data_IF_140732077318
#
_entry.id   IF_140732077318
#
_cell.length_a   1.000
_cell.length_b   1.000
_cell.length_c   1.000
_cell.angle_alpha   90.00
_cell.angle_beta   90.00
_cell.angle_gamma   90.00
#
_symmetry.space_group_name_H-M   'P 1'
#
loop_
_entity.id
_entity.type
_entity.pdbx_description
1 polymer ?
#
# COMPACT_ATOMS: atom_id res chain seq x y z
N UNK A 1 22.71 -30.24 40.66
CA UNK A 1 22.39 -29.18 40.44
C UNK A 1 22.53 -28.86 38.96
N UNK A 2 21.50 -27.78 38.51
CA UNK A 2 21.26 -27.66 37.20
C UNK A 2 22.31 -26.43 36.96
N UNK A 3 23.26 -27.08 35.83
CA UNK A 3 24.34 -26.34 34.79
C UNK A 3 23.98 -25.20 35.00
N UNK A 4 22.45 -24.43 34.61
CA UNK A 4 22.35 -23.31 34.40
C UNK A 4 21.24 -22.71 35.16
N UNK A 5 21.18 -22.29 36.24
CA UNK A 5 19.98 -22.05 36.95
C UNK A 5 18.83 -21.15 36.85
N UNK A 6 18.98 -20.48 36.16
CA UNK A 6 18.41 -18.99 35.70
C UNK A 6 18.26 -18.86 33.99
N UNK A 7 18.09 -20.25 33.39
CA UNK A 7 17.81 -20.82 32.05
C UNK A 7 16.43 -20.42 31.45
N UNK A 8 16.05 -19.33 30.79
CA UNK A 8 14.94 -19.14 30.69
C UNK A 8 14.82 -19.58 29.17
N UNK A 9 13.72 -21.01 28.47
CA UNK A 9 13.66 -21.00 27.38
C UNK A 9 12.69 -20.04 26.95
N UNK A 10 12.87 -19.66 25.40
CA UNK A 10 11.38 -18.94 24.78
C UNK A 10 11.35 -19.58 23.11
N UNK A 11 10.26 -20.53 23.37
CA UNK A 11 9.58 -21.14 22.13
C UNK A 11 8.63 -20.35 21.86
N UNK A 12 9.06 -20.10 20.25
CA UNK A 12 8.34 -19.58 19.48
C UNK A 12 7.96 -20.37 18.15
N UNK A 13 6.56 -20.96 17.79
CA UNK A 13 6.34 -21.72 17.11
C UNK A 13 6.20 -20.47 15.21
N UNK A 14 6.18 -20.85 14.75
CA UNK A 14 6.04 -20.35 13.22
C UNK A 14 4.65 -20.38 13.15
N UNK A 15 4.05 -21.18 13.35
CA UNK A 15 2.52 -20.79 12.75
C UNK A 15 1.32 -20.16 14.00
N UNK A 16 0.37 -19.45 14.17
CA UNK A 16 -0.96 -19.49 14.78
C UNK A 16 -1.31 -20.97 15.36
N UNK A 17 -1.72 -21.58 14.16
CA UNK A 17 -2.07 -22.73 14.40
C UNK A 17 -1.35 -23.70 15.98
N UNK A 18 -0.21 -24.09 15.77
CA UNK A 18 0.55 -24.42 16.30
C UNK A 18 0.76 -24.08 17.70
N UNK A 19 0.49 -22.95 18.40
CA UNK A 19 0.23 -22.08 20.07
C UNK A 19 0.04 -23.42 20.95
N UNK A 20 -1.31 -23.90 20.26
CA UNK A 20 -1.81 -24.88 21.22
C UNK A 20 -1.76 -26.36 21.51
N UNK A 21 -0.93 -26.18 20.25
CA UNK A 21 -0.26 -27.70 19.94
C UNK A 21 1.39 -27.96 20.52
N UNK A 22 1.61 -26.55 20.54
CA UNK A 22 3.24 -26.56 21.78
C UNK A 22 2.75 -26.56 23.33
N UNK A 23 1.65 -25.80 23.18
CA UNK A 23 1.52 -26.03 24.82
C UNK A 23 1.12 -27.13 25.38
N UNK A 24 0.25 -27.97 24.56
CA UNK A 24 -0.05 -29.23 24.90
C UNK A 24 0.97 -30.19 25.29
N UNK A 25 1.79 -30.25 24.03
CA UNK A 25 3.32 -31.01 24.03
C UNK A 25 4.11 -30.89 25.50
N UNK A 26 4.32 -29.54 26.23
CA UNK A 26 4.44 -28.78 27.36
C UNK A 26 3.77 -29.67 28.48
N UNK A 27 2.48 -29.48 28.83
CA UNK A 27 2.10 -30.25 29.37
C UNK A 27 2.17 -31.88 29.39
N UNK A 28 2.06 -32.27 28.51
CA UNK A 28 1.91 -34.18 28.19
C UNK A 28 3.80 -34.12 28.98
N UNK A 29 4.82 -33.18 28.69
CA UNK A 29 5.70 -33.39 29.16
C UNK A 29 6.04 -33.16 30.32
N UNK A 30 5.17 -32.52 31.08
CA UNK A 30 5.16 -32.19 32.49
C UNK A 30 6.37 -30.76 32.90
N UNK A 31 6.16 -30.43 31.70
CA UNK A 31 7.53 -28.98 31.35
C UNK A 31 6.79 -28.11 31.87
N UNK A 32 7.06 -27.42 33.09
CA UNK A 32 5.87 -25.89 33.58
C UNK A 32 6.50 -25.12 32.23
N UNK A 33 5.44 -24.18 32.21
CA UNK A 33 5.64 -22.82 30.94
C UNK A 33 4.60 -21.98 31.34
N UNK A 34 4.61 -20.60 30.78
CA UNK A 34 4.20 -19.58 30.97
C UNK A 34 3.61 -19.58 29.12
N UNK A 35 2.45 -18.74 28.67
CA UNK A 35 1.97 -18.37 27.66
C UNK A 35 2.15 -16.77 28.15
N UNK A 36 2.56 -16.23 26.38
CA UNK A 36 2.89 -14.52 26.52
C UNK A 36 1.70 -13.72 26.48
N UNK A 37 0.72 -14.39 25.84
CA UNK A 37 -0.69 -14.07 26.29
C UNK A 37 -1.28 -14.17 27.70
N UNK A 38 -0.62 -14.60 28.10
CA UNK A 38 -0.71 -14.76 29.67
C UNK A 38 -0.85 -13.07 31.01
N UNK A 39 -1.22 -13.37 31.84
CA UNK A 39 -1.45 -11.87 32.93
C UNK A 39 0.15 -11.50 32.88
N UNK A 40 0.35 -10.20 32.95
CA UNK A 40 1.80 -9.29 33.21
C UNK A 40 1.59 -9.49 34.68
N UNK A 41 3.42 -9.60 35.40
CA UNK A 41 3.34 -9.66 36.45
C UNK A 41 3.58 -11.27 37.52
N UNK A 42 3.56 -11.90 36.46
CA UNK A 42 3.81 -13.54 37.61
C UNK A 42 5.30 -14.32 37.18
N UNK A 43 5.86 -14.78 37.71
CA UNK A 43 7.32 -15.46 37.25
C UNK A 43 6.68 -16.48 36.22
N UNK A 44 8.53 -16.55 35.47
CA UNK A 44 7.97 -17.65 34.41
C UNK A 44 9.01 -18.62 35.12
N UNK A 45 8.27 -20.11 34.38
CA UNK A 45 8.87 -21.23 35.36
C UNK A 45 10.05 -21.79 34.74
N UNK A 46 10.62 -21.11 34.00
CA UNK A 46 12.15 -21.28 32.94
C UNK A 46 11.75 -21.89 31.55
N UNK A 47 10.56 -21.87 30.94
CA UNK A 47 9.88 -22.12 29.30
C UNK A 47 8.41 -20.86 29.20
N UNK A 48 9.30 -19.51 28.51
CA UNK A 48 8.35 -18.74 27.55
C UNK A 48 7.82 -19.01 26.07
N UNK A 49 6.22 -19.44 26.25
CA UNK A 49 5.56 -19.82 24.86
C UNK A 49 5.07 -18.71 24.08
N UNK A 50 5.63 -17.89 23.53
CA UNK A 50 5.34 -17.02 22.20
C UNK A 50 3.82 -17.10 21.54
N UNK A 51 2.97 -17.27 21.88
CA UNK A 51 1.66 -17.69 21.41
C UNK A 51 1.18 -15.61 20.65
N UNK A 52 1.51 -15.36 20.19
CA UNK A 52 1.30 -13.91 19.60
C UNK A 52 2.40 -13.83 17.95
N UNK A 53 2.31 -12.84 17.52
CA UNK A 53 2.65 -12.54 16.13
C UNK A 53 2.80 -11.41 16.28
N UNK A 54 4.58 -11.44 15.21
CA UNK A 54 5.02 -10.01 15.12
C UNK A 54 6.57 -9.85 16.28
N UNK A 55 6.48 -10.03 17.01
CA UNK A 55 7.48 -10.22 18.62
C UNK A 55 8.54 -10.58 18.19
N UNK A 56 9.25 -11.49 17.65
CA UNK A 56 9.82 -12.40 17.63
C UNK A 56 11.49 -11.43 17.03
N UNK A 57 11.67 -10.23 16.61
CA UNK A 57 12.42 -9.70 15.97
C UNK A 57 13.01 -8.93 17.63
N UNK A 58 11.86 -8.67 18.79
CA UNK A 58 12.16 -7.82 20.20
C UNK A 58 12.69 -9.11 20.79
N UNK A 59 12.17 -10.06 20.56
CA UNK A 59 12.44 -11.31 21.72
C UNK A 59 14.07 -11.70 21.21
N UNK A 60 14.75 -12.13 19.88
CA UNK A 60 15.89 -12.00 19.24
C UNK A 60 16.63 -10.68 20.30
N UNK A 61 16.29 -9.91 20.85
CA UNK A 61 17.61 -8.93 21.52
C UNK A 61 17.99 -9.62 22.92
N UNK A 62 16.48 -10.19 23.39
CA UNK A 62 17.07 -10.98 24.40
C UNK A 62 17.66 -12.07 24.91
N UNK A 63 18.12 -12.57 23.70
CA UNK A 63 18.67 -14.14 23.61
C UNK A 63 19.98 -14.07 24.02
N UNK A 64 20.59 -14.95 24.61
CA UNK A 64 21.97 -14.87 24.68
C UNK A 64 22.46 -16.20 23.37
N UNK A 65 21.49 -17.14 23.12
CA UNK A 65 21.80 -17.90 22.19
C UNK A 65 20.11 -18.21 21.18
N UNK A 66 20.80 -17.96 19.97
CA UNK A 66 18.82 -18.80 19.16
C UNK A 66 19.77 -19.92 18.37
N UNK A 67 18.60 -20.77 18.76
CA UNK A 67 18.27 -21.64 17.96
C UNK A 67 17.09 -21.56 16.62
N UNK A 68 17.83 -21.82 15.77
CA UNK A 68 16.80 -21.92 14.20
C UNK A 68 15.72 -22.81 14.24
N UNK A 69 15.02 -23.12 14.36
CA UNK A 69 13.94 -23.99 14.66
C UNK A 69 13.57 -24.45 13.01
N UNK A 70 12.75 -25.67 13.23
CA UNK A 70 12.81 -26.17 12.06
C UNK A 70 14.31 -26.27 10.60
N UNK A 71 14.90 -26.96 11.48
CA UNK A 71 16.36 -26.88 10.82
C UNK A 71 16.67 -28.38 10.99
N UNK A 72 16.59 -28.90 12.04
CA UNK A 72 16.74 -30.21 12.21
C UNK A 72 15.85 -31.64 11.76
N UNK A 73 14.91 -30.86 11.06
CA UNK A 73 13.73 -31.95 10.17
C UNK A 73 13.94 -31.24 8.88
N UNK A 74 14.24 -31.83 7.42
CA UNK A 74 14.22 -31.70 6.07
C UNK A 74 13.07 -30.77 5.95
N UNK A 75 12.86 -29.05 6.00
CA UNK A 75 11.87 -28.52 5.41
C UNK A 75 12.28 -27.46 5.13
N UNK A 76 13.59 -27.64 4.72
CA UNK A 76 14.21 -26.59 3.53
C UNK A 76 14.99 -25.07 4.88
N UNK A 77 14.74 -25.77 6.02
CA UNK A 77 15.28 -24.49 7.03
C UNK A 77 14.69 -22.81 7.10
N UNK A 78 15.73 -22.42 8.24
CA UNK A 78 14.83 -20.73 8.37
C UNK A 78 15.63 -19.98 8.30
N UNK A 79 15.44 -18.96 8.23
CA UNK A 79 16.32 -17.46 8.01
C UNK A 79 16.90 -16.86 8.98
N UNK A 80 18.56 -17.22 8.96
CA UNK A 80 19.39 -16.79 10.56
C UNK A 80 20.02 -15.20 10.25
N UNK A 81 19.53 -14.62 9.80
CA UNK A 81 20.14 -13.41 9.03
C UNK A 81 19.47 -12.53 10.12
N UNK A 82 18.02 -12.84 10.42
CA UNK A 82 17.59 -11.76 11.59
C UNK A 82 18.08 -11.81 13.19
N UNK A 83 18.90 -12.58 13.28
CA UNK A 83 19.41 -13.39 14.68
C UNK A 83 21.12 -12.89 14.86
N UNK A 84 21.51 -13.22 13.67
CA UNK A 84 22.55 -12.78 13.72
C UNK A 84 22.97 -10.81 13.31
N UNK A 85 22.01 -10.46 12.97
CA UNK A 85 21.97 -8.82 12.95
C UNK A 85 22.14 -8.26 14.08
N UNK A 86 21.75 -8.82 15.23
CA UNK A 86 21.43 -8.72 16.21
C UNK A 86 22.60 -8.68 16.52
N UNK A 87 24.06 -9.34 16.37
CA UNK A 87 24.81 -10.07 16.98
C UNK A 87 24.75 -11.28 18.35
N UNK A 88 23.92 -12.15 17.78
CA UNK A 88 23.43 -13.63 18.68
C UNK A 88 23.83 -14.51 18.01
N UNK A 89 24.58 -15.27 18.95
CA UNK A 89 25.27 -16.64 18.08
C UNK A 89 23.98 -17.83 17.93
N UNK A 90 24.00 -18.15 16.56
CA UNK A 90 23.15 -18.62 15.88
C UNK A 90 23.42 -20.23 15.54
N UNK A 91 22.61 -21.10 16.01
CA UNK A 91 22.31 -22.90 16.30
C UNK A 91 21.51 -22.92 15.39
N UNK A 92 21.76 -23.97 14.23
CA UNK A 92 20.76 -24.41 13.19
C UNK A 92 21.33 -25.90 13.08
N UNK A 93 19.93 -26.93 12.88
CA UNK A 93 20.39 -27.97 12.23
C UNK A 93 21.14 -28.33 10.96
N UNK A 94 21.06 -29.53 10.25
CA UNK A 94 21.68 -29.68 8.99
C UNK A 94 21.03 -29.06 7.60
N UNK A 95 19.46 -29.05 8.13
CA UNK A 95 18.79 -29.12 7.02
C UNK A 95 18.38 -27.26 6.91
N UNK A 96 19.15 -26.82 5.96
CA UNK A 96 19.10 -24.97 5.49
C UNK A 96 18.75 -24.99 3.72
N UNK A 97 18.19 -25.94 3.59
CA UNK A 97 17.90 -26.13 1.49
C UNK A 97 17.82 -24.98 1.00
N UNK A 98 17.05 -23.84 1.86
CA UNK A 98 16.35 -22.79 0.82
C UNK A 98 17.09 -21.79 1.64
N UNK A 99 18.31 -21.86 1.93
CA UNK A 99 19.33 -20.86 3.11
C UNK A 99 20.56 -21.42 2.88
N UNK A 100 20.76 -22.15 1.62
CA UNK A 100 22.16 -23.51 1.74
C UNK A 100 23.34 -22.15 1.53
N UNK A 101 23.77 -21.38 0.88
CA UNK A 101 24.52 -20.46 0.64
C UNK A 101 25.14 -19.72 1.50
N UNK A 102 23.80 -18.66 2.04
CA UNK A 102 23.91 -17.92 3.89
C UNK A 102 24.68 -18.94 4.63
N UNK A 103 24.10 -20.50 4.45
CA UNK A 103 24.23 -21.73 5.70
C UNK A 103 25.99 -21.79 5.42
N UNK A 104 26.25 -22.12 4.57
CA UNK A 104 27.65 -21.87 4.14
C UNK A 104 28.24 -21.24 4.16
N UNK A 105 28.60 -20.04 3.96
CA UNK A 105 28.78 -18.82 4.10
C UNK A 105 29.37 -18.71 5.84
N UNK A 106 28.23 -18.35 6.74
CA UNK A 106 27.98 -18.74 8.20
C UNK A 106 28.82 -19.61 8.71
N UNK A 107 28.78 -21.15 8.24
CA UNK A 107 29.54 -22.06 8.61
C UNK A 107 31.19 -22.16 8.34
N UNK A 108 31.29 -21.93 7.17
CA UNK A 108 32.73 -21.09 6.90
C UNK A 108 33.55 -19.82 7.98
N UNK A 109 32.77 -18.71 7.77
CA UNK A 109 33.12 -17.97 8.58
C UNK A 109 32.61 -18.05 9.98
N UNK A 110 32.74 -19.10 10.35
CA UNK A 110 32.48 -19.45 12.17
C UNK A 110 31.47 -18.51 12.92
N UNK A 111 30.36 -17.87 12.08
CA UNK A 111 28.95 -17.21 12.56
C UNK A 111 28.18 -17.83 12.74
N UNK A 112 27.74 -19.54 12.01
CA UNK A 112 26.64 -20.43 12.15
C UNK A 112 27.15 -22.01 12.93
N UNK A 113 26.99 -22.42 14.54
CA UNK A 113 27.13 -23.49 14.82
C UNK A 113 26.23 -24.59 14.29
N UNK A 114 26.63 -25.21 13.92
CA UNK A 114 25.66 -26.85 13.33
C UNK A 114 25.33 -27.75 14.60
N UNK A 115 24.50 -28.57 14.76
CA UNK A 115 23.97 -29.14 15.41
C UNK A 115 23.51 -30.44 14.65
N UNK A 116 22.81 -31.76 15.64
CA UNK A 116 21.76 -32.26 14.72
C UNK A 116 20.93 -32.52 16.11
N UNK A 117 20.14 -33.74 16.22
CA UNK A 117 18.95 -33.80 16.65
C UNK A 117 20.05 -33.82 18.58
N UNK A 118 20.87 -34.93 18.21
CA UNK A 118 21.23 -35.81 19.39
C UNK A 118 22.35 -34.88 20.18
N UNK A 119 22.51 -33.94 19.46
CA UNK A 119 23.75 -33.02 20.14
C UNK A 119 23.64 -31.52 20.51
N UNK A 120 21.92 -31.56 20.30
CA UNK A 120 21.57 -29.74 20.19
C UNK A 120 21.99 -29.35 21.42
N UNK A 121 21.44 -29.79 22.73
CA UNK A 121 21.60 -29.69 23.85
C UNK A 121 22.97 -29.40 24.47
N UNK A 122 24.07 -30.10 23.93
CA UNK A 122 25.51 -29.72 24.00
C UNK A 122 26.18 -28.85 23.12
N UNK A 123 25.32 -29.07 22.00
CA UNK A 123 26.14 -27.37 21.39
C UNK A 123 25.77 -26.03 22.16
N UNK A 124 24.14 -26.45 22.51
CA UNK A 124 24.25 -25.26 22.92
C UNK A 124 24.56 -24.50 24.48
N UNK A 125 24.59 -25.44 25.02
CA UNK A 125 25.11 -25.58 26.51
C UNK A 125 26.73 -24.81 26.51
N UNK A 126 27.58 -25.33 25.21
CA UNK A 126 28.68 -24.86 24.75
C UNK A 126 28.86 -23.48 24.35
N UNK A 127 28.14 -22.76 23.64
CA UNK A 127 27.29 -21.61 22.89
C UNK A 127 27.30 -21.03 24.39
N UNK A 128 26.59 -21.51 25.44
CA UNK A 128 26.49 -20.31 26.41
C UNK A 128 27.71 -20.23 27.54
N UNK A 129 28.62 -21.63 27.35
CA UNK A 129 29.68 -21.39 28.08
C UNK A 129 30.71 -20.53 27.38
N UNK A 130 30.90 -20.32 25.93
CA UNK A 130 31.58 -19.70 25.24
C UNK A 130 31.42 -18.98 24.22
N UNK A 131 30.61 -17.81 24.23
CA UNK A 131 29.86 -17.33 23.43
C UNK A 131 30.52 -16.06 22.80
N UNK A 132 32.02 -16.23 23.14
CA UNK A 132 32.78 -15.59 22.20
C UNK A 132 32.79 -14.92 21.11
N UNK A 133 32.94 -14.18 20.86
CA UNK A 133 32.93 -13.97 18.63
C UNK A 133 32.00 -14.68 17.98
N UNK A 134 31.19 -15.53 18.47
CA UNK A 134 30.30 -16.26 17.62
C UNK A 134 29.26 -14.79 17.05
N UNK A 135 28.50 -14.36 17.84
CA UNK A 135 27.47 -13.18 17.71
C UNK A 135 28.02 -11.92 16.72
N UNK A 136 29.43 -11.75 17.00
CA UNK A 136 30.22 -11.06 16.15
C UNK A 136 30.66 -10.92 14.91
N UNK A 137 30.63 -12.35 14.32
CA UNK A 137 31.24 -12.89 13.49
C UNK A 137 30.14 -13.12 12.74
N UNK A 138 28.78 -13.18 13.63
CA UNK A 138 27.29 -13.64 12.77
C UNK A 138 26.97 -12.37 11.86
N UNK A 139 27.07 -11.50 13.12
CA UNK A 139 26.84 -9.58 12.54
C UNK A 139 27.35 -9.99 11.42
N UNK A 140 28.49 -9.26 11.65
CA UNK A 140 29.43 -9.09 9.82
C UNK A 140 29.59 -9.72 9.31
N UNK A 141 29.39 -11.22 9.10
CA UNK A 141 28.68 -11.45 7.92
C UNK A 141 26.91 -11.22 7.49
N UNK A 142 26.26 -10.83 7.86
CA UNK A 142 24.84 -10.55 8.10
C UNK A 142 24.87 -8.95 7.50
N UNK A 143 26.03 -8.42 7.75
CA UNK A 143 26.26 -7.33 7.96
C UNK A 143 26.77 -6.66 5.99
N UNK A 144 27.76 -7.75 5.58
CA UNK A 144 28.10 -7.78 4.38
C UNK A 144 27.46 -7.79 3.21
N UNK A 145 25.95 -8.98 4.14
CA UNK A 145 25.11 -9.37 2.79
C UNK A 145 23.77 -8.72 3.30
N UNK A 146 24.32 -7.26 3.86
CA UNK A 146 23.18 -6.33 3.82
C UNK A 146 23.65 -5.28 2.25
N UNK A 147 21.90 -4.70 2.14
CA UNK A 147 21.86 -4.45 1.27
C UNK A 147 21.82 -5.00 -0.48
N UNK A 148 21.89 -6.02 -0.20
CA UNK A 148 21.43 -7.12 -1.67
C UNK A 148 20.38 -6.53 -1.91
N UNK A 149 19.25 -6.63 -1.32
CA UNK A 149 17.58 -6.00 -1.83
C UNK A 149 18.53 -4.50 -2.74
N UNK A 150 19.32 -3.72 -2.21
CA UNK A 150 19.10 -2.58 -2.38
C UNK A 150 19.92 -2.56 -3.86
N UNK A 151 20.83 -3.37 -3.83
CA UNK A 151 21.85 -3.49 -5.17
C UNK A 151 21.12 -4.18 -6.33
N UNK A 152 20.08 -5.20 -5.98
CA UNK A 152 19.51 -5.97 -7.01
C UNK A 152 17.81 -4.91 -7.47
N UNK A 153 17.38 -4.31 -6.47
CA UNK A 153 16.47 -2.80 -6.98
C UNK A 153 17.36 -2.07 -7.80
N UNK A 154 18.69 -1.66 -7.69
CA UNK A 154 19.18 -0.90 -8.23
C UNK A 154 19.35 -1.24 -9.75
N UNK A 155 19.65 -2.36 -9.98
CA UNK A 155 19.70 -3.03 -11.66
C UNK A 155 17.86 -3.13 -12.02
N UNK A 156 17.43 -3.93 -11.24
CA UNK A 156 16.10 -3.54 -11.74
C UNK A 156 15.46 -2.08 -12.13
N UNK A 157 15.68 -1.13 -11.63
CA UNK A 157 15.56 0.30 -12.15
C UNK A 157 16.02 0.56 -12.70
N UNK A 158 16.90 0.55 -13.05
CA UNK A 158 17.73 0.79 -14.67
C UNK A 158 17.27 -0.10 -15.67
N UNK A 159 16.72 -1.68 -15.36
CA UNK A 159 16.51 -1.92 -16.82
C UNK A 159 15.08 -1.38 -17.02
N UNK A 160 14.26 -1.63 -15.96
CA UNK A 160 12.78 -0.47 -15.69
C UNK A 160 12.58 0.25 -16.39
N UNK A 161 13.80 1.27 -16.19
CA UNK A 161 13.54 2.41 -16.62
C UNK A 161 13.71 2.06 -18.42
N UNK A 162 14.46 1.41 -19.02
CA UNK A 162 14.98 1.01 -20.22
C UNK A 162 14.03 0.59 -21.19
N UNK A 163 13.43 -1.03 -20.24
CA UNK A 163 12.10 -1.64 -20.84
C UNK A 163 11.45 -1.59 -19.94
N UNK A 164 9.95 -1.61 -20.53
CA UNK A 164 8.66 -1.38 -20.04
C UNK A 164 8.13 -3.11 -20.22
N UNK A 165 7.62 -3.62 -19.07
CA UNK A 165 7.67 -4.96 -18.55
C UNK A 165 6.06 -5.20 -19.23
N UNK A 166 5.97 -6.27 -20.10
CA UNK A 166 4.93 -6.63 -21.13
C UNK A 166 4.55 -7.97 -20.21
N UNK A 167 3.27 -8.21 -19.94
CA UNK A 167 2.59 -9.07 -19.12
C UNK A 167 2.15 -10.18 -19.75
N UNK A 168 3.01 -11.42 -19.70
CA UNK A 168 2.83 -12.46 -19.95
C UNK A 168 1.52 -13.31 -19.81
N UNK A 169 0.43 -13.54 -20.77
CA UNK A 169 -0.78 -14.13 -20.14
C UNK A 169 -0.95 -15.42 -21.08
N UNK A 170 -1.21 -16.56 -19.92
CA UNK A 170 -1.53 -17.81 -20.07
C UNK A 170 -2.12 -18.23 -21.73
N UNK A 171 -1.20 -19.32 -22.52
CA UNK A 171 -2.19 -18.93 -23.60
C UNK A 171 -3.99 -19.95 -23.54
N UNK A 172 -4.34 -20.40 -22.70
CA UNK A 172 -5.59 -20.71 -22.10
C UNK A 172 -6.43 -19.54 -22.13
N UNK A 173 -5.91 -18.03 -21.47
CA UNK A 173 -6.83 -17.10 -21.26
C UNK A 173 -6.78 -16.58 -22.52
N UNK A 174 -5.53 -16.25 -23.46
CA UNK A 174 -5.59 -15.35 -24.42
C UNK A 174 -6.56 -16.36 -25.59
N UNK A 175 -6.88 -17.73 -25.72
CA UNK A 175 -7.94 -18.70 -26.82
C UNK A 175 -9.25 -17.66 -25.88
N UNK A 176 -9.37 -18.12 -24.97
CA UNK A 176 -10.92 -17.56 -24.28
C UNK A 176 -11.59 -15.70 -24.47
N UNK A 177 -10.45 -15.12 -23.66
CA UNK A 177 -11.19 -13.71 -23.21
C UNK A 177 -9.65 -12.56 -24.74
N UNK A 178 -9.15 -13.43 -25.44
CA UNK A 178 -8.31 -12.84 -26.65
C UNK A 178 -9.60 -12.28 -27.41
N UNK A 179 -10.48 -12.99 -27.90
CA UNK A 179 -11.59 -12.75 -29.00
C UNK A 179 -12.48 -11.57 -28.20
N UNK A 180 -13.31 -11.54 -27.18
CA UNK A 180 -13.78 -10.82 -25.98
C UNK A 180 -13.30 -9.57 -26.11
N UNK A 181 -12.22 -9.39 -25.53
CA UNK A 181 -11.09 -8.26 -25.92
C UNK A 181 -11.36 -7.85 -27.17
N UNK A 182 -11.21 -8.26 -28.16
CA UNK A 182 -11.05 -7.86 -29.36
C UNK A 182 -12.71 -7.53 -30.04
N UNK A 183 -13.68 -8.17 -29.31
CA UNK A 183 -15.35 -7.67 -29.11
C UNK A 183 -15.41 -6.14 -28.53
N UNK A 184 -14.71 -5.95 -27.26
CA UNK A 184 -14.41 -5.04 -26.79
C UNK A 184 -14.40 -3.50 -26.96
N UNK A 185 -12.80 -3.96 -27.86
CA UNK A 185 -12.60 -2.51 -28.47
C UNK A 185 -12.81 -2.51 -29.79
N UNK A 186 -13.23 -3.42 -30.68
CA UNK A 186 -14.40 -2.79 -31.65
C UNK A 186 -15.87 -2.27 -31.38
N UNK A 187 -16.07 -2.65 -30.37
CA UNK A 187 -17.26 -2.11 -30.17
C UNK A 187 -17.38 -0.80 -29.55
N UNK A 188 -16.35 -0.17 -28.77
CA UNK A 188 -15.66 1.24 -28.38
C UNK A 188 -15.49 1.23 -29.50
N UNK A 189 -14.57 1.18 -30.68
CA UNK A 189 -14.27 2.21 -31.72
C UNK A 189 -15.54 2.36 -32.84
N UNK A 190 -16.26 1.67 -32.41
CA UNK A 190 -17.69 1.45 -33.20
C UNK A 190 -18.81 2.20 -32.72
N UNK A 191 -18.87 2.34 -31.27
CA UNK A 191 -19.66 3.32 -30.73
C UNK A 191 -18.86 4.93 -30.67
N UNK A 192 -17.69 5.10 -30.96
CA UNK A 192 -17.16 6.24 -31.05
C UNK A 192 -17.29 7.12 -32.60
N UNK A 193 -17.07 5.79 -33.44
CA UNK A 193 -17.41 6.48 -34.69
C UNK A 193 -18.78 6.66 -34.86
N UNK A 194 -19.63 6.15 -34.34
CA UNK A 194 -21.00 6.65 -34.57
C UNK A 194 -21.83 7.54 -33.58
N UNK A 195 -21.00 8.28 -32.86
CA UNK A 195 -21.48 9.50 -31.85
C UNK A 195 -21.26 10.22 -32.30
N UNK A 196 -22.09 11.14 -32.76
CA UNK A 196 -22.44 13.30 -32.82
C UNK A 196 -21.70 13.54 -32.06
N UNK A 197 -20.67 14.62 -31.53
CA UNK A 197 -20.27 15.12 -30.34
C UNK A 197 -21.34 16.70 -30.43
N UNK A 198 -22.16 16.78 -29.09
CA UNK A 198 -22.64 18.19 -28.50
C UNK A 198 -21.88 18.98 -27.93
N UNK A 199 -21.81 20.71 -28.21
CA UNK A 199 -21.31 21.27 -27.76
C UNK A 199 -21.94 22.53 -26.63
N UNK A 200 -21.34 22.29 -25.47
CA UNK A 200 -21.69 23.82 -24.56
C UNK A 200 -21.28 24.70 -24.94
N UNK A 201 -22.12 25.98 -24.36
CA UNK A 201 -21.43 27.36 -24.60
C UNK A 201 -20.24 27.69 -23.57
N UNK A 202 -20.07 27.20 -22.47
CA UNK A 202 -18.90 27.04 -21.74
C UNK A 202 -17.96 26.06 -22.07
N UNK A 203 -16.75 26.58 -22.33
CA UNK A 203 -15.39 25.58 -22.60
C UNK A 203 -15.49 24.74 -21.61
N UNK A 204 -15.17 23.08 -22.52
CA UNK A 204 -15.24 21.82 -21.23
C UNK A 204 -13.55 21.38 -21.26
N UNK A 205 -13.19 20.92 -19.83
CA UNK A 205 -11.62 20.12 -19.87
C UNK A 205 -12.09 18.75 -19.58
N UNK A 206 -12.04 17.54 -20.59
CA UNK A 206 -11.67 16.40 -20.01
C UNK A 206 -10.49 16.10 -18.97
N UNK A 207 -11.23 15.08 -18.14
CA UNK A 207 -9.86 14.32 -17.48
C UNK A 207 -10.30 13.33 -17.18
N UNK A 208 -9.77 12.44 -18.07
CA UNK A 208 -10.09 10.87 -17.72
C UNK A 208 -8.91 10.10 -18.07
N UNK A 209 -8.98 8.77 -18.61
CA UNK A 209 -7.89 7.92 -18.40
C UNK A 209 -8.50 6.82 -19.97
N UNK A 210 -7.80 5.78 -20.15
CA UNK A 210 -7.44 5.00 -21.27
C UNK A 210 -8.10 3.30 -19.94
N UNK A 211 -8.07 3.44 -19.08
CA UNK A 211 -8.00 2.11 -18.14
C UNK A 211 -8.79 1.73 -16.98
N UNK A 212 -9.39 0.70 -16.98
CA UNK A 212 -10.11 0.30 -15.32
C UNK A 212 -9.45 0.92 -14.45
N UNK A 213 -10.00 1.61 -13.34
CA UNK A 213 -9.21 1.87 -12.09
C UNK A 213 -8.74 3.59 -11.81
N UNK A 214 -8.88 3.61 -10.72
CA UNK A 214 -8.21 4.65 -10.46
C UNK A 214 -6.64 5.05 -10.73
N UNK A 215 -6.54 6.10 -11.44
CA UNK A 215 -5.67 6.68 -11.76
C UNK A 215 -5.34 8.54 -11.07
N UNK A 216 -5.99 8.51 -10.21
CA UNK A 216 -5.88 9.69 -9.60
C UNK A 216 -6.82 10.87 -10.52
N UNK A 217 -7.56 10.69 -11.02
CA UNK A 217 -8.76 11.63 -11.99
C UNK A 217 -9.09 12.42 -10.99
N UNK A 218 -10.08 11.51 -9.76
CA UNK A 218 -10.47 12.64 -8.77
C UNK A 218 -9.77 13.98 -8.37
N UNK A 219 -8.96 13.31 -7.81
CA UNK A 219 -7.62 14.89 -6.88
C UNK A 219 -7.22 15.79 -8.00
N UNK A 220 -7.04 15.13 -9.62
CA UNK A 220 -6.75 15.63 -10.57
C UNK A 220 -7.83 17.13 -11.42
N UNK A 221 -8.79 16.40 -10.88
CA UNK A 221 -10.24 17.25 -11.03
C UNK A 221 -10.23 18.57 -10.03
N UNK A 222 -10.36 17.98 -8.86
CA UNK A 222 -10.29 19.31 -7.68
C UNK A 222 -8.72 19.79 -7.42
N UNK A 223 -7.57 19.51 -7.80
CA UNK A 223 -6.47 20.42 -8.09
C UNK A 223 -6.42 21.27 -9.60
N UNK A 224 -7.55 20.92 -10.40
CA UNK A 224 -7.64 21.84 -11.74
C UNK A 224 -8.44 22.73 -11.25
N UNK A 225 -9.50 22.20 -10.69
CA UNK A 225 -10.67 23.52 -10.06
C UNK A 225 -9.87 24.29 -9.32
N UNK A 226 -8.80 24.47 -8.89
CA UNK A 226 -8.43 25.31 -7.67
C UNK A 226 -8.18 26.72 -8.97
N UNK A 227 -7.97 26.32 -10.32
CA UNK A 227 -6.68 27.93 -11.05
C UNK A 227 -8.06 28.43 -11.93
N UNK A 228 -9.64 27.97 -11.41
CA UNK A 228 -10.68 28.55 -12.06
C UNK A 228 -11.69 29.29 -10.85
N UNK A 229 -12.35 30.63 -11.30
CA UNK A 229 -12.90 31.60 -10.42
C UNK A 229 -14.41 30.57 -9.86
N UNK A 230 -15.02 30.24 -10.99
CA UNK A 230 -16.22 29.78 -11.12
C UNK A 230 -16.17 28.55 -11.74
N UNK A 231 -15.57 27.45 -11.28
CA UNK A 231 -15.90 26.04 -12.43
C UNK A 231 -17.07 25.20 -11.85
N UNK A 232 -17.18 24.19 -12.68
CA UNK A 232 -18.46 22.80 -12.64
C UNK A 232 -18.13 21.98 -13.10
N UNK A 233 -17.99 20.95 -11.90
CA UNK A 233 -17.52 19.83 -12.34
C UNK A 233 -18.78 18.60 -13.35
N UNK A 234 -18.49 17.80 -13.98
CA UNK A 234 -19.74 16.97 -14.41
C UNK A 234 -19.28 15.76 -13.98
N UNK A 235 -20.17 15.07 -13.50
CA UNK A 235 -19.70 13.47 -13.45
C UNK A 235 -20.77 12.45 -13.24
N UNK A 236 -20.66 11.37 -13.93
CA UNK A 236 -21.49 10.57 -13.89
C UNK A 236 -22.38 9.99 -12.72
N UNK A 237 -22.12 10.17 -11.26
CA UNK A 237 -22.93 9.94 -10.15
C UNK A 237 -23.10 8.33 -9.67
N UNK A 238 -21.95 7.30 -9.66
CA UNK A 238 -21.96 5.87 -9.91
C UNK A 238 -22.80 5.64 -8.50
N UNK A 239 -23.64 4.54 -8.70
CA UNK A 239 -24.67 4.30 -7.54
C UNK A 239 -25.61 4.64 -7.08
N UNK A 240 -25.87 6.01 -7.27
CA UNK A 240 -27.35 7.27 -7.22
C UNK A 240 -28.46 6.16 -6.96
N UNK A 241 -29.50 6.11 -6.02
CA UNK A 241 -30.46 5.33 -5.76
C UNK A 241 -31.88 6.45 -6.59
N UNK A 242 -31.22 7.43 -6.53
CA UNK A 242 -32.46 8.14 -7.11
C UNK A 242 -31.68 9.15 -8.43
N UNK A 243 -32.43 8.43 -9.17
CA UNK A 243 -31.57 8.73 -11.25
C UNK A 243 -32.05 9.90 -11.57
N UNK A 244 -32.31 10.68 -10.94
CA UNK A 244 -32.33 12.24 -12.11
C UNK A 244 -31.89 12.25 -13.04
N UNK A 245 -32.53 12.68 -14.01
CA UNK A 245 -31.83 12.96 -15.32
C UNK A 245 -30.62 14.16 -15.20
N UNK A 246 -30.88 14.91 -14.17
CA UNK A 246 -29.51 15.87 -14.02
C UNK A 246 -29.67 16.85 -12.83
N UNK A 247 -29.41 16.57 -11.64
CA UNK A 247 -28.83 16.58 -10.48
C UNK A 247 -27.66 17.67 -10.43
N UNK A 248 -27.95 19.22 -10.20
CA UNK A 248 -27.38 20.26 -9.99
C UNK A 248 -26.95 20.75 -8.29
N UNK A 249 -25.91 20.98 -8.08
CA UNK A 249 -25.71 21.01 -6.82
C UNK A 249 -24.67 22.72 -6.63
N UNK A 250 -24.80 23.47 -6.35
CA UNK A 250 -24.13 25.00 -6.34
C UNK A 250 -23.09 24.55 -5.49
N UNK A 251 -22.00 25.25 -5.83
CA UNK A 251 -20.96 25.31 -4.75
C UNK A 251 -20.75 26.05 -3.52
N UNK A 252 -20.61 25.37 -2.37
CA UNK A 252 -21.04 25.46 -1.30
C UNK A 252 -22.47 25.00 -0.32
N UNK A 253 -23.06 24.52 -1.46
CA UNK A 253 -24.45 23.34 -0.75
C UNK A 253 -23.87 22.23 -0.71
N UNK A 254 -25.06 21.15 0.49
CA UNK A 254 -24.35 19.94 0.81
C UNK A 254 -25.66 19.45 -0.34
N UNK A 255 -25.74 17.87 -0.33
CA UNK A 255 -26.70 17.24 -1.41
C UNK A 255 -26.40 15.85 -0.36
N UNK A 256 -27.41 14.98 -0.63
CA UNK A 256 -27.72 13.88 0.30
C UNK A 256 -26.66 12.93 -0.97
N UNK A 257 -25.85 11.91 -0.19
CA UNK A 257 -25.79 10.65 -0.99
C UNK A 257 -26.29 10.07 -1.92
N UNK A 258 -28.07 9.98 -1.60
CA UNK A 258 -29.01 9.02 -2.80
C UNK A 258 -29.29 9.94 -3.81
N UNK A 259 -28.79 11.02 -3.98
CA UNK A 259 -28.78 11.94 -5.09
C UNK A 259 -27.96 11.75 -5.91
N UNK A 260 -26.80 12.36 -5.26
CA UNK A 260 -25.49 12.19 -5.92
C UNK A 260 -24.51 11.25 -6.18
N UNK A 261 -24.83 9.97 -5.44
CA UNK A 261 -23.85 8.65 -5.59
C UNK A 261 -22.66 9.09 -4.63
N UNK A 262 -21.91 8.04 -4.33
CA UNK A 262 -20.93 8.08 -3.69
C UNK A 262 -19.89 8.86 -4.38
N UNK A 263 -19.23 8.53 -5.55
CA UNK A 263 -18.30 9.55 -6.03
C UNK A 263 -18.64 10.78 -6.14
N UNK A 264 -19.55 11.16 -6.22
CA UNK A 264 -20.01 12.70 -6.75
C UNK A 264 -19.60 13.89 -4.93
N UNK A 265 -19.66 13.20 -4.01
CA UNK A 265 -19.64 13.44 -2.85
C UNK A 265 -18.21 14.39 -2.44
N UNK A 266 -17.07 13.84 -3.05
CA UNK A 266 -16.31 14.05 -2.34
C UNK A 266 -15.67 16.15 -3.18
N UNK A 267 -16.40 15.75 -4.55
CA UNK A 267 -16.85 17.04 -5.15
C UNK A 267 -17.50 18.21 -4.53
N UNK A 268 -18.87 17.38 -3.82
CA UNK A 268 -19.49 18.67 -3.30
C UNK A 268 -19.30 19.36 -2.02
N UNK A 269 -18.36 18.04 -1.37
CA UNK A 269 -17.70 18.56 0.03
C UNK A 269 -16.58 19.18 -0.11
N UNK A 270 -15.93 19.28 -0.96
CA UNK A 270 -14.50 19.89 -1.37
C UNK A 270 -14.96 21.30 -1.60
N UNK A 271 -16.23 21.55 -1.56
CA UNK A 271 -16.74 23.11 -1.68
C UNK A 271 -15.87 23.82 -2.81
N UNK A 272 -15.25 23.74 -3.92
CA UNK A 272 -14.65 24.15 -4.97
C UNK A 272 -15.40 24.19 -5.98
N UNK A 273 -15.96 23.70 -6.34
CA UNK A 273 -16.95 23.66 -7.73
C UNK A 273 -18.47 23.78 -7.66
N UNK A 274 -19.19 24.36 -8.68
CA UNK A 274 -20.57 23.57 -8.43
C UNK A 274 -20.59 22.01 -9.30
N UNK A 275 -21.36 21.54 -8.98
CA UNK A 275 -20.70 19.94 -9.56
C UNK A 275 -22.63 19.48 -9.83
N UNK A 276 -22.14 18.87 -11.10
CA UNK A 276 -23.44 18.31 -11.95
C UNK A 276 -23.19 16.88 -12.17
N UNK A 277 -24.50 16.35 -11.80
CA UNK A 277 -24.51 14.47 -11.64
C UNK A 277 -25.70 14.11 -12.83
N UNK A 278 -24.81 13.40 -13.63
CA UNK A 278 -25.74 12.37 -14.53
C UNK A 278 -25.04 12.14 -15.49
N UNK A 279 -25.84 10.84 -16.12
CA UNK A 279 -25.24 9.99 -17.43
C UNK A 279 -25.03 10.74 -18.53
N UNK A 280 -25.83 12.04 -19.04
CA UNK A 280 -25.81 12.53 -19.94
C UNK A 280 -24.88 13.89 -19.74
N UNK A 281 -23.72 13.66 -20.04
CA UNK A 281 -22.99 15.39 -19.77
C UNK A 281 -23.47 16.07 -20.60
N UNK A 282 -23.73 16.20 -21.25
CA UNK A 282 -24.56 17.39 -21.97
C UNK A 282 -25.81 17.89 -21.59
N UNK A 283 -26.57 16.75 -21.21
CA UNK A 283 -27.82 17.83 -20.29
C UNK A 283 -27.68 17.95 -19.20
N UNK A 284 -26.87 17.43 -18.38
CA UNK A 284 -26.20 18.26 -17.15
C UNK A 284 -25.54 19.38 -17.15
N UNK A 285 -24.60 19.45 -18.20
CA UNK A 285 -24.45 20.43 -18.80
C UNK A 285 -25.24 21.91 -18.77
N UNK A 286 -25.64 21.60 -19.96
CA UNK A 286 -27.11 22.65 -20.16
C UNK A 286 -27.75 23.48 -19.04
N UNK A 287 -28.14 22.24 -18.43
CA UNK A 287 -28.97 22.80 -17.06
C UNK A 287 -28.32 23.28 -15.88
N UNK A 288 -26.95 23.41 -16.02
CA UNK A 288 -26.00 24.56 -14.87
C UNK A 288 -25.50 25.45 -16.00
N UNK A 289 -25.44 25.40 -16.66
CA UNK A 289 -25.07 26.51 -17.71
C UNK A 289 -26.82 27.91 -17.81
N UNK A 290 -27.61 27.13 -17.71
CA UNK A 290 -29.16 27.35 -17.53
C UNK A 290 -29.21 28.35 -16.12
N UNK A 291 -28.74 27.47 -15.12
CA UNK A 291 -28.98 28.16 -13.55
C UNK A 291 -27.91 28.90 -13.21
N UNK A 292 -26.36 28.59 -13.49
CA UNK A 292 -25.16 28.83 -12.76
C UNK A 292 -24.42 29.94 -14.15
N UNK A 293 -24.39 29.73 -15.03
CA UNK A 293 -23.39 30.14 -16.21
C UNK A 293 -21.90 29.92 -15.62
N UNK A 294 -21.41 28.95 -15.49
CA UNK A 294 -19.94 28.41 -15.24
C UNK A 294 -19.15 29.12 -16.02
N UNK A 295 -18.03 29.32 -15.67
CA UNK A 295 -16.59 29.76 -15.91
C UNK A 295 -16.41 28.36 -17.32
N UNK A 296 -16.16 27.36 -16.65
CA UNK A 296 -15.65 26.07 -17.23
C UNK A 296 -15.89 25.12 -16.96
N UNK A 297 -16.12 23.98 -17.66
CA UNK A 297 -16.51 22.82 -17.00
C UNK A 297 -15.71 21.93 -17.25
N UNK A 298 -15.22 21.16 -15.84
CA UNK A 298 -14.23 19.99 -15.75
C UNK A 298 -14.92 18.41 -15.34
N UNK A 299 -14.59 17.79 -16.64
CA UNK A 299 -14.87 16.50 -16.60
C UNK A 299 -14.55 15.13 -15.61
N UNK A 300 -15.29 14.69 -14.66
CA UNK A 300 -14.29 13.21 -13.91
C UNK A 300 -14.66 12.42 -14.94
N UNK A 301 -13.71 11.68 -15.36
CA UNK A 301 -13.81 10.33 -16.32
C UNK A 301 -14.49 10.59 -17.81
N UNK A 302 -13.88 11.78 -18.49
CA UNK A 302 -14.69 12.37 -19.80
C UNK A 302 -14.62 11.63 -20.49
N UNK A 303 -12.71 10.66 -20.69
CA UNK A 303 -12.62 10.45 -21.72
C UNK A 303 -12.78 9.84 -22.87
N UNK A 304 -13.64 8.52 -22.32
CA UNK A 304 -14.52 8.08 -23.15
C UNK A 304 -16.40 8.16 -23.41
N UNK A 305 -16.42 9.49 -22.99
CA UNK A 305 -17.70 10.32 -23.28
C UNK A 305 -17.58 11.16 -24.30
N UNK A 306 -17.67 10.53 -25.78
CA UNK A 306 -17.58 10.99 -26.80
C UNK A 306 -18.82 12.26 -27.44
N UNK A 307 -20.07 11.89 -26.65
CA UNK A 307 -21.81 12.46 -26.93
C UNK A 307 -21.00 13.81 -26.70
N UNK A 308 -19.93 14.46 -25.63
CA UNK A 308 -19.78 16.31 -25.35
C UNK A 308 -17.82 16.13 -25.57
N UNK A 309 -18.69 17.14 -26.45
CA UNK A 309 -17.33 17.96 -27.09
C UNK A 309 -16.89 18.54 -26.24
N UNK A 310 -15.49 18.66 -26.38
CA UNK A 310 -14.50 19.11 -25.13
C UNK A 310 -13.06 19.91 -26.19
N UNK A 311 -12.72 20.89 -25.32
CA UNK A 311 -11.48 21.80 -26.05
C UNK A 311 -10.08 21.36 -25.62
N UNK A 312 -10.53 20.46 -24.67
CA UNK A 312 -8.70 20.11 -24.43
C UNK A 312 -9.04 18.38 -23.20
N UNK A 313 -8.54 17.44 -23.44
CA UNK A 313 -8.39 16.29 -23.08
C UNK A 313 -6.78 16.09 -22.31
N UNK A 314 -6.89 15.87 -20.99
CA UNK A 314 -6.27 15.48 -19.85
C UNK A 314 -5.95 14.02 -19.73
N UNK A 315 -5.06 13.33 -20.37
CA UNK A 315 -5.53 11.66 -19.74
C UNK A 315 -4.34 11.26 -18.72
N UNK A 316 -4.68 10.89 -17.92
CA UNK A 316 -4.21 10.09 -16.65
C UNK A 316 -3.34 8.82 -17.07
N UNK A 317 -2.38 8.76 -16.68
CA UNK A 317 -1.86 6.88 -16.53
C UNK A 317 -1.48 7.07 -15.33
N UNK A 318 -1.43 5.93 -14.54
CA UNK A 318 -0.81 5.47 -13.67
C UNK A 318 0.70 4.78 -14.11
N UNK A 319 1.95 5.74 -13.92
CA UNK A 319 3.19 5.83 -13.77
C UNK A 319 3.47 3.62 -13.96
N UNK A 320 2.90 3.24 -12.90
CA UNK A 320 3.23 1.65 -12.37
C UNK A 320 2.48 0.32 -13.01
N UNK A 321 1.24 1.17 -14.20
CA UNK A 321 0.94 0.03 -14.92
C UNK A 321 0.15 0.97 -16.04
N UNK A 322 0.77 1.94 -17.24
CA UNK A 322 -0.05 2.90 -17.16
C UNK A 322 -0.78 2.50 -18.82
N UNK A 323 -0.32 0.83 -18.68
CA UNK A 323 -1.34 0.11 -20.01
C UNK A 323 -2.39 -1.02 -19.37
N UNK A 324 -2.00 -1.23 -18.58
CA UNK A 324 -3.03 -1.97 -17.69
C UNK A 324 -3.07 -3.30 -18.18
N UNK A 325 -2.55 -3.96 -18.18
CA UNK A 325 -2.59 -5.66 -18.81
C UNK A 325 -2.14 -5.34 -20.18
N UNK A 326 -1.23 -4.51 -20.61
CA UNK A 326 -1.38 -4.23 -22.24
C UNK A 326 -2.73 -5.16 -23.03
N UNK A 327 -3.69 -5.27 -22.82
CA UNK A 327 -4.78 -6.05 -23.07
C UNK A 327 -5.99 -5.32 -22.74
N UNK A 328 -7.10 -4.87 -23.82
CA UNK A 328 -8.72 -4.87 -23.11
C UNK A 328 -9.49 -5.65 -22.61
N UNK A 329 -10.42 -5.01 -22.14
CA UNK A 329 -11.24 -5.89 -21.19
C UNK A 329 -12.11 -6.76 -22.03
N UNK A 330 -12.10 -8.02 -21.79
CA UNK A 330 -11.80 -8.59 -19.98
C UNK A 330 -10.84 -8.97 -20.11
N UNK A 331 -9.70 -9.64 -21.06
CA UNK A 331 -8.36 -9.64 -20.88
C UNK A 331 -7.09 -9.08 -20.39
N UNK A 332 -7.26 -7.80 -20.55
CA UNK A 332 -6.71 -6.72 -19.16
C UNK A 332 -7.72 -5.63 -18.99
N UNK A 333 -7.01 -4.34 -18.59
CA UNK A 333 -8.17 -3.62 -17.84
C UNK A 333 -7.91 -2.01 -18.51
N UNK A 334 -7.72 -2.46 -19.96
CA UNK A 334 -7.77 -0.95 -20.73
C UNK A 334 -9.13 -0.88 -21.42
N UNK A 335 -9.98 -0.11 -21.29
CA UNK A 335 -11.19 0.76 -21.41
C UNK A 335 -11.33 0.97 -23.11
N UNK A 336 -9.97 1.36 -23.76
CA UNK A 336 -9.69 1.71 -24.65
C UNK A 336 -8.60 1.51 -25.14
N UNK A 337 -7.79 0.91 -26.40
CA UNK A 337 -6.81 1.03 -26.58
C UNK A 337 -5.45 1.93 -26.73
N UNK A 338 -4.28 1.72 -26.55
CA UNK A 338 -3.33 2.97 -26.28
C UNK A 338 -3.21 3.80 -27.96
N UNK A 339 -3.94 3.47 -28.79
CA UNK A 339 -4.03 4.43 -30.37
C UNK A 339 -4.72 5.32 -29.90
N UNK A 340 -5.86 5.33 -28.61
CA UNK A 340 -6.74 6.59 -28.36
C UNK A 340 -6.18 7.79 -27.61
N UNK A 341 -4.89 7.52 -27.09
CA UNK A 341 -4.23 8.26 -26.58
C UNK A 341 -3.73 9.65 -27.72
N UNK A 342 -4.22 9.27 -29.09
CA UNK A 342 -4.24 10.54 -30.42
C UNK A 342 -4.68 11.33 -29.87
N UNK A 343 -5.87 11.51 -29.31
CA UNK A 343 -7.25 12.67 -29.18
C UNK A 343 -6.83 13.54 -27.66
N UNK A 344 -5.75 12.98 -26.67
CA UNK A 344 -4.81 13.53 -25.69
C UNK A 344 -4.17 15.13 -26.02
N UNK A 345 -5.16 16.11 -25.56
CA UNK A 345 -3.96 17.80 -25.38
C UNK A 345 -2.71 17.37 -24.56
N UNK A 346 -3.26 16.60 -23.60
CA UNK A 346 -1.65 16.42 -22.70
C UNK A 346 -1.79 14.85 -21.59
N UNK A 347 -0.75 14.04 -21.52
CA UNK A 347 -1.00 13.20 -21.04
C UNK A 347 -0.32 13.74 -19.27
N UNK A 348 -0.86 13.32 -18.17
CA UNK A 348 -0.51 13.49 -16.65
C UNK A 348 -0.23 11.37 -16.25
N UNK A 349 0.70 11.24 -15.77
CA UNK A 349 1.44 10.79 -15.14
C UNK A 349 1.36 10.29 -13.75
N UNK A 350 0.57 9.66 -13.04
CA UNK A 350 0.14 9.45 -12.00
C UNK A 350 1.17 9.00 -11.30
N UNK A 351 0.97 9.19 -9.50
CA UNK A 351 2.16 8.23 -8.77
C UNK A 351 4.01 7.47 -9.45
N UNK A 352 4.14 8.73 -9.86
CA UNK A 352 5.53 8.99 -10.12
C UNK A 352 6.16 9.05 -9.35
N UNK A 353 7.23 8.90 -9.34
CA UNK A 353 8.75 8.88 -8.36
C UNK A 353 9.68 10.03 -8.77
N UNK A 354 10.18 10.96 -7.80
CA UNK A 354 10.79 11.91 -8.08
C UNK A 354 12.17 11.54 -8.38
N UNK A 355 12.62 11.86 -9.48
CA UNK A 355 13.74 11.49 -9.68
C UNK A 355 13.94 10.78 -11.48
N UNK A 356 12.86 9.60 -11.21
CA UNK A 356 12.63 8.52 -12.55
C UNK A 356 12.22 9.63 -13.28
N UNK A 357 13.19 8.93 -14.60
CA UNK A 357 12.97 9.33 -15.83
C UNK A 357 11.98 8.56 -16.76
N UNK A 358 11.20 7.72 -16.67
CA UNK A 358 10.30 6.93 -17.20
C UNK A 358 10.90 7.02 -18.72
N UNK A 359 11.56 6.48 -18.97
CA UNK A 359 12.22 6.47 -20.66
C UNK A 359 11.12 5.73 -21.30
N UNK A 360 11.44 4.35 -21.15
CA UNK A 360 10.42 3.15 -21.83
C UNK A 360 9.13 3.65 -22.03
N UNK A 361 8.26 4.34 -21.30
CA UNK A 361 6.96 4.79 -21.45
C UNK A 361 7.00 5.96 -22.63
N UNK A 362 7.97 7.09 -22.68
CA UNK A 362 7.90 8.03 -23.41
C UNK A 362 8.20 7.55 -24.67
N UNK A 363 9.01 6.44 -24.62
CA UNK A 363 9.00 5.84 -26.11
C UNK A 363 7.63 5.31 -26.60
N UNK A 364 6.88 4.75 -25.87
CA UNK A 364 5.91 4.23 -26.27
C UNK A 364 4.45 5.08 -26.43
N UNK A 365 4.61 6.02 -25.81
CA UNK A 365 3.51 7.33 -26.19
C UNK A 365 3.92 7.68 -27.54
N UNK A 366 3.17 8.58 -28.10
CA UNK A 366 3.64 9.43 -29.09
C UNK A 366 3.81 10.98 -28.71
N UNK A 367 4.71 11.89 -29.36
CA UNK A 367 4.61 13.20 -28.87
C UNK A 367 3.52 13.69 -28.33
N UNK A 368 3.06 14.35 -27.08
CA UNK A 368 2.15 14.97 -26.75
C UNK A 368 2.85 15.63 -24.93
N UNK A 369 2.39 17.00 -24.96
CA UNK A 369 2.88 17.11 -23.68
C UNK A 369 2.86 16.04 -22.38
N UNK A 370 3.99 15.48 -22.12
CA UNK A 370 3.68 14.67 -20.58
C UNK A 370 4.31 15.17 -19.66
N UNK A 371 3.31 15.40 -18.73
CA UNK A 371 3.51 16.06 -17.52
C UNK A 371 3.49 14.62 -16.29
N UNK A 372 3.97 15.23 -15.24
CA UNK A 372 4.32 14.44 -13.82
C UNK A 372 3.34 14.88 -12.57
N UNK A 373 2.90 13.70 -11.99
CA UNK A 373 2.13 14.50 -10.79
C UNK A 373 3.18 13.61 -9.55
N UNK A 374 3.06 14.43 -8.52
CA UNK A 374 3.76 13.92 -7.44
C UNK A 374 2.66 14.48 -6.21
N UNK A 375 2.37 13.96 -5.33
CA UNK A 375 2.01 14.15 -4.10
C UNK A 375 2.62 14.92 -3.10
N UNK A 376 1.97 16.48 -2.52
CA UNK A 376 2.99 16.87 -1.61
C UNK A 376 1.75 16.90 -0.47
N UNK A 377 2.74 16.54 0.96
CA UNK A 377 1.79 17.52 1.84
C UNK A 377 1.70 18.63 2.44
N UNK A 378 0.93 19.29 1.86
CA UNK A 378 0.64 20.59 2.20
C UNK A 378 0.79 21.85 3.52
N UNK A 379 -0.22 20.53 3.89
CA UNK A 379 -0.07 21.01 5.60
C UNK A 379 -0.73 20.15 6.68
N UNK A 380 -0.62 20.30 8.04
CA UNK A 380 -1.07 19.34 8.66
C UNK A 380 -2.93 20.12 9.28
N UNK A 381 -3.57 19.26 9.77
CA UNK A 381 -5.08 19.68 9.71
C UNK A 381 -5.03 19.06 11.36
N UNK A 382 -5.41 19.66 12.33
CA UNK A 382 -6.08 19.07 13.43
C UNK A 382 -7.50 18.97 13.48
N UNK A 383 -7.59 17.28 13.81
CA UNK A 383 -9.15 17.18 13.60
C UNK A 383 -10.08 17.17 14.24
N UNK A 384 -9.57 17.84 15.42
CA UNK A 384 -10.89 18.03 15.99
C UNK A 384 -11.28 19.59 15.95
N UNK A 385 -10.63 20.65 15.39
CA UNK A 385 -10.94 22.07 15.00
C UNK A 385 -11.11 21.63 13.51
N UNK A 386 -10.58 21.19 12.28
CA UNK A 386 -10.80 21.27 10.96
C UNK A 386 -9.83 22.07 10.16
N UNK A 387 -8.83 23.24 11.11
CA UNK A 387 -7.74 23.94 11.01
C UNK A 387 -6.73 24.01 10.99
N UNK A 388 -5.64 24.23 9.94
CA UNK A 388 -4.71 23.86 9.70
C UNK A 388 -3.70 23.80 10.93
N UNK A 389 -2.82 22.69 11.28
CA UNK A 389 -2.16 22.74 12.57
C UNK A 389 -0.48 22.96 11.80
N UNK A 390 0.37 23.46 12.59
CA UNK A 390 1.95 23.04 12.54
C UNK A 390 2.02 21.67 13.80
N UNK A 391 3.03 20.58 12.77
CA UNK A 391 3.58 19.46 13.55
C UNK A 391 4.43 20.12 14.48
N UNK A 392 4.24 20.52 15.60
CA UNK A 392 5.24 20.56 16.35
C UNK A 392 5.52 19.21 17.72
N UNK A 393 5.90 18.46 17.26
CA UNK A 393 6.50 17.82 18.20
C UNK A 393 7.02 16.67 17.46
N UNK A 394 7.84 15.72 18.22
CA UNK A 394 9.34 14.84 18.39
C UNK A 394 8.58 13.49 18.24
N UNK A 395 7.90 13.32 19.00
CA UNK A 395 7.15 12.10 19.36
C UNK A 395 5.83 11.69 18.86
N UNK A 396 5.57 11.78 17.54
CA UNK A 396 4.09 11.12 16.77
C UNK A 396 4.52 9.73 16.75
N UNK A 397 2.51 9.37 17.12
CA UNK A 397 2.59 8.16 16.49
C UNK A 397 1.71 8.08 15.28
N UNK A 398 1.28 6.96 14.29
CA UNK A 398 0.66 6.98 13.46
C UNK A 398 -0.26 5.99 13.03
N UNK A 399 -1.18 6.04 12.40
CA UNK A 399 -2.61 4.96 12.11
C UNK A 399 -2.61 5.31 10.35
N UNK A 400 -3.14 4.14 9.92
CA UNK A 400 -3.94 3.91 8.80
C UNK A 400 -4.44 3.37 8.76
N UNK A 401 -5.93 3.05 7.50
CA UNK A 401 -6.80 2.47 7.08
C UNK A 401 -6.88 2.18 5.37
N UNK A 402 -5.69 1.95 4.89
CA UNK A 402 -5.62 2.71 3.48
C UNK A 402 -5.17 1.13 2.89
N UNK A 403 -5.67 0.82 1.17
CA UNK A 403 -5.49 -0.19 0.35
C UNK A 403 -3.65 -0.19 0.21
N UNK A 404 -3.16 0.68 0.70
CA UNK A 404 -1.62 0.88 0.08
C UNK A 404 -0.85 1.82 1.68
N UNK A 405 -0.98 1.26 2.16
CA UNK A 405 -0.38 2.05 3.59
C UNK A 405 1.12 2.72 3.73
N UNK A 406 1.58 1.99 2.48
CA UNK A 406 3.25 2.28 2.41
C UNK A 406 3.08 3.74 1.56
N UNK A 407 2.68 4.06 1.26
CA UNK A 407 2.40 5.43 0.40
C UNK A 407 2.55 6.67 1.71
N UNK A 408 1.46 6.39 2.78
CA UNK A 408 1.43 7.29 3.55
C UNK A 408 2.52 7.16 4.63
N UNK A 409 3.09 5.84 4.69
CA UNK A 409 4.34 6.04 5.68
C UNK A 409 5.68 6.72 4.94
N UNK A 410 5.59 6.59 3.31
CA UNK A 410 6.91 7.34 2.62
C UNK A 410 6.31 8.55 2.85
N UNK A 411 4.89 9.20 2.74
CA UNK A 411 4.49 10.90 2.97
C UNK A 411 5.42 11.35 4.32
N UNK A 412 5.04 10.82 5.46
CA UNK A 412 5.43 10.98 6.79
C UNK A 412 7.17 10.97 6.55
N UNK A 413 7.89 10.02 5.67
CA UNK A 413 9.32 10.11 5.77
C UNK A 413 10.21 11.16 5.50
N UNK A 414 9.07 11.73 4.08
CA UNK A 414 9.41 12.42 2.93
C UNK A 414 9.48 14.24 4.10
N UNK A 415 8.08 13.80 5.52
CA UNK A 415 8.22 15.14 6.00
C UNK A 415 8.67 15.20 7.23
N UNK A 416 9.75 14.38 7.13
CA UNK A 416 11.22 14.41 8.45
C UNK A 416 10.09 13.26 9.32
N UNK A 417 8.98 12.97 9.44
CA UNK A 417 8.03 12.22 10.79
C UNK A 417 8.89 10.71 10.73
N UNK A 418 9.24 10.48 11.25
CA UNK A 418 9.49 8.87 11.76
C UNK A 418 8.62 8.23 13.42
N UNK A 419 7.22 7.90 12.97
CA UNK A 419 6.39 7.52 14.31
C UNK A 419 7.10 6.37 15.17
N UNK A 420 6.62 6.82 16.23
CA UNK A 420 7.14 5.98 17.21
C UNK A 420 7.01 4.33 17.16
N UNK A 421 5.83 4.46 16.81
CA UNK A 421 4.54 3.44 16.05
C UNK A 421 3.79 3.48 15.33
N UNK A 422 3.44 1.88 14.62
CA UNK A 422 3.08 2.23 12.95
C UNK A 422 1.23 1.25 13.34
N UNK A 423 0.14 1.82 13.24
CA UNK A 423 -0.80 0.65 13.07
C UNK A 423 -1.39 0.72 11.62
N UNK A 424 -1.75 -0.33 11.14
CA UNK A 424 -1.90 -0.56 9.52
C UNK A 424 -3.69 -1.37 9.68
N UNK A 425 -4.43 -0.63 9.32
CA UNK A 425 -5.61 -1.53 9.26
C UNK A 425 -6.22 -1.68 7.34
N UNK A 426 -7.05 -2.36 7.36
CA UNK A 426 -7.84 -2.79 5.92
C UNK A 426 -8.39 -1.45 5.72
N UNK A 427 -8.16 -1.45 4.55
CA UNK A 427 -8.69 -0.11 3.47
C UNK A 427 -10.46 0.07 3.71
N UNK A 428 -10.70 1.10 3.87
CA UNK A 428 -12.27 1.52 4.44
C UNK A 428 -12.45 0.41 5.87
N UNK A 429 -11.65 0.93 6.48
CA UNK A 429 -11.71 -0.04 7.89
C UNK A 429 -12.36 1.23 8.71
N UNK A 430 -14.06 0.72 9.52
CA UNK A 430 -14.59 1.49 10.15
C UNK A 430 -13.58 1.22 11.45
N UNK A 431 -13.14 2.34 12.23
CA UNK A 431 -12.50 2.45 13.97
C UNK A 431 -13.60 1.63 14.65
N UNK A 432 -13.35 0.86 15.73
CA UNK A 432 -14.01 0.80 16.76
C UNK A 432 -13.77 1.30 17.87
N UNK A 433 -14.85 1.59 18.73
CA UNK A 433 -14.05 2.45 20.09
C UNK A 433 -12.89 2.01 20.52
N UNK A 434 -12.86 0.35 21.14
CA UNK A 434 -11.85 -0.23 21.78
C UNK A 434 -10.85 -0.48 20.96
N UNK A 435 -10.63 -0.42 19.57
CA UNK A 435 -9.45 -0.28 18.82
C UNK A 435 -8.66 1.58 19.47
N UNK A 436 -9.34 2.36 19.16
CA UNK A 436 -8.92 4.07 19.74
C UNK A 436 -7.93 3.53 21.27
N UNK A 437 -9.29 2.79 22.24
CA UNK A 437 -9.18 2.71 23.59
C UNK A 437 -7.39 2.21 23.53
N UNK A 438 -6.96 1.20 22.10
CA UNK A 438 -6.24 0.44 22.53
C UNK A 438 -4.77 1.15 22.34
N UNK A 439 -5.01 2.19 20.83
CA UNK A 439 -4.06 3.30 20.44
C UNK A 439 -3.94 4.37 21.29
N UNK A 440 -4.81 4.52 22.17
CA UNK A 440 -4.54 5.53 23.13
C UNK A 440 -3.73 5.06 24.00
N UNK A 441 -3.72 4.42 24.66
CA UNK A 441 -3.28 3.35 25.95
C UNK A 441 -1.49 3.17 24.96
N UNK A 442 -1.77 2.54 24.01
CA UNK A 442 -0.39 2.37 23.42
C UNK A 442 0.40 3.67 23.41
N UNK A 443 -0.43 4.79 22.71
CA UNK A 443 0.66 6.10 22.82
C UNK A 443 0.57 6.74 24.23
N UNK A 444 0.24 6.48 25.43
CA UNK A 444 0.67 6.94 26.65
C UNK A 444 1.74 6.21 27.06
N UNK A 445 1.68 4.89 27.00
CA UNK A 445 2.72 4.11 27.36
C UNK A 445 4.09 4.17 26.38
N UNK A 446 4.09 4.65 25.16
CA UNK A 446 5.58 5.06 24.42
C UNK A 446 5.49 6.79 24.53
N UNK A 447 4.75 7.73 25.24
CA UNK A 447 4.45 8.73 25.73
C UNK A 447 4.55 9.62 24.08
N UNK A 448 3.64 9.05 23.38
CA UNK A 448 3.40 10.16 22.12
C UNK A 448 2.57 11.05 22.24
N UNK A 449 2.91 12.20 22.04
CA UNK A 449 2.31 13.72 21.74
C UNK A 449 1.09 13.31 20.96
N UNK A 450 1.07 13.18 19.60
CA UNK A 450 0.59 12.87 18.61
C UNK A 450 -0.39 11.59 18.17
N UNK A 451 -1.38 11.57 17.54
CA UNK A 451 -1.88 10.58 16.50
C UNK A 451 -2.02 11.14 15.01
N UNK A 452 -1.13 10.84 14.04
CA UNK A 452 -1.23 11.19 12.76
C UNK A 452 -2.44 9.91 12.37
N UNK A 453 -3.17 10.62 11.32
CA UNK A 453 -3.71 9.46 10.23
C UNK A 453 -4.16 10.76 8.83
N UNK A 454 -4.92 9.40 8.42
CA UNK A 454 -5.04 9.97 6.69
C UNK A 454 -6.65 11.47 6.94
N UNK A 455 -6.84 12.37 5.92
CA UNK A 455 -8.30 12.45 6.31
C UNK A 455 -8.82 11.70 5.61
N UNK A 456 -8.83 10.76 4.82
CA UNK A 456 -9.72 9.19 4.39
C UNK A 456 -10.28 8.84 5.91
N UNK A 457 -9.51 8.45 6.57
CA UNK A 457 -9.40 7.58 7.93
C UNK A 457 -10.05 8.57 8.70
N UNK A 458 -10.04 9.83 9.04
CA UNK A 458 -10.18 10.66 9.73
C UNK A 458 -12.03 10.63 9.91
N UNK A 459 -12.64 10.55 8.81
CA UNK A 459 -14.12 10.29 7.96
C UNK A 459 -14.38 9.16 8.22
N UNK A 460 -13.65 8.43 8.98
CA UNK A 460 -14.01 6.56 9.65
C UNK A 460 -14.09 6.74 11.09
N UNK A 461 -13.34 8.15 11.39
CA UNK A 461 -13.55 7.74 13.12
C UNK A 461 -15.01 7.97 13.41
N UNK A 462 -15.44 7.27 14.53
CA UNK A 462 -16.69 7.30 15.39
C UNK A 462 -16.73 8.72 15.99
N UNK A 463 -17.70 9.49 15.67
CA UNK A 463 -18.26 10.82 16.61
C UNK A 463 -17.64 10.87 18.18
#
# INVERSE_FOLDING_TARGET
VAEFPDLLLILAPRKPERFDVVARKLEAAGIPFRRRSAEIGVPVPGVLLLDSLGELNGVYRLADVVFMGGTLAQRGGHNILEAALLGKPVVAGPSMENFAEVAAAFTEGRGLRRCTREDLAAVVADTLRNPAGWGERAQALAEERRGALRRTMAVLEEEIEEAWPVPLHPWLFLLVLGPLGALWAWGARRNRARTVPKRLDTPVISVGGISMGGAGKTPTVLTLAKHFRDPAILTRGYKRLLAEEATVVPRGTEAPIERTGDEAQIFVRSHRAHVGVGSDRYTVGRAMEAALHPEVFLLDDGFQHHRLAREFDLVLLDARDPFSGDAPFPLGRLREMPDALDRASAILLTRTERGRVYGALRRRLRPVPLYRSHVVAETWMDARTGEPAILQCERAAAFCGLANPATFWSSLREQGVQPLFRWTFGDHHQYRHHELLRMREHAHLQEAEVLLTTEKDLMNLPA
#
